data_IF_060074281293
#
_entry.id   IF_060074281293
#
_cell.length_a   1.000
_cell.length_b   1.000
_cell.length_c   1.000
_cell.angle_alpha   90.00
_cell.angle_beta   90.00
_cell.angle_gamma   90.00
#
_symmetry.space_group_name_H-M   'P 1'
#
loop_
_entity.id
_entity.type
_entity.pdbx_description
1 polymer ?
#
# COMPACT_ATOMS: atom_id res chain seq x y z
N UNK A 1 -17.20 22.60 4.03
CA UNK A 1 -17.44 23.55 3.13
C UNK A 1 -16.07 24.12 2.89
N UNK A 2 -15.06 23.61 1.81
CA UNK A 2 -14.19 24.11 1.28
C UNK A 2 -13.47 22.75 0.17
N UNK A 3 -14.99 23.05 -0.88
CA UNK A 3 -14.77 22.77 -1.91
C UNK A 3 -13.30 23.28 -3.15
N UNK A 4 -12.08 23.15 -2.57
CA UNK A 4 -11.56 23.54 -3.64
C UNK A 4 -11.15 22.64 -4.36
N UNK A 5 -11.37 22.59 -5.90
CA UNK A 5 -11.35 22.65 -7.00
C UNK A 5 -9.66 22.39 -7.00
N UNK A 6 -9.54 21.25 -6.53
CA UNK A 6 -8.28 20.80 -6.84
C UNK A 6 -7.77 20.67 -8.57
N UNK A 7 -6.45 21.46 -8.51
CA UNK A 7 -5.84 21.61 -9.74
C UNK A 7 -5.79 20.34 -10.07
N UNK A 8 -5.34 19.40 -11.53
CA UNK A 8 -5.71 18.05 -11.74
C UNK A 8 -4.16 17.37 -11.11
N UNK A 9 -3.59 16.45 -10.96
CA UNK A 9 -2.58 16.00 -9.86
C UNK A 9 -1.84 15.67 -11.33
N UNK A 10 -0.61 16.32 -11.40
CA UNK A 10 0.24 15.92 -12.56
C UNK A 10 1.28 14.76 -12.02
N UNK A 11 0.65 13.98 -12.92
CA UNK A 11 1.72 12.38 -12.97
C UNK A 11 3.44 12.63 -13.60
N UNK A 12 4.04 12.27 -12.70
CA UNK A 12 5.18 12.43 -13.23
C UNK A 12 5.90 10.53 -13.62
N UNK A 13 4.87 10.11 -13.15
CA UNK A 13 5.32 8.41 -13.47
C UNK A 13 5.32 8.10 -15.17
N UNK A 14 6.19 7.43 -15.68
CA UNK A 14 6.05 7.25 -17.40
C UNK A 14 5.01 6.18 -17.26
N UNK A 15 4.37 6.14 -18.17
CA UNK A 15 3.57 4.23 -18.61
C UNK A 15 4.29 3.65 -18.55
N UNK A 16 4.46 2.50 -18.36
CA UNK A 16 4.94 0.96 -18.70
C UNK A 16 6.67 0.71 -18.15
N UNK A 17 6.74 2.26 -17.11
CA UNK A 17 8.37 2.06 -16.42
C UNK A 17 7.96 1.04 -14.94
N UNK A 18 7.01 1.23 -14.62
CA UNK A 18 7.12 1.39 -13.09
C UNK A 18 7.89 -0.20 -12.76
N UNK A 19 7.37 -1.36 -13.22
CA UNK A 19 7.79 -2.67 -12.88
C UNK A 19 9.33 -2.85 -13.15
N UNK A 20 9.19 -2.03 -13.83
CA UNK A 20 11.32 -2.84 -14.51
C UNK A 20 12.00 -1.91 -13.56
N UNK A 21 11.50 -0.57 -12.62
CA UNK A 21 12.20 0.47 -11.96
C UNK A 21 12.17 -0.53 -10.67
N UNK A 22 11.09 -1.02 -10.40
CA UNK A 22 10.81 -1.73 -8.98
C UNK A 22 11.32 -3.04 -8.92
N UNK A 23 12.12 -3.50 -9.87
CA UNK A 23 12.86 -4.54 -10.67
C UNK A 23 14.40 -4.55 -10.54
N UNK A 24 14.73 -3.35 -10.97
CA UNK A 24 15.99 -3.17 -10.95
C UNK A 24 16.45 -2.04 -9.53
N UNK A 25 15.64 -1.56 -9.05
CA UNK A 25 16.04 -0.97 -7.97
C UNK A 25 15.64 -1.87 -7.03
N UNK A 26 14.90 -3.11 -6.88
CA UNK A 26 15.24 -4.47 -5.70
C UNK A 26 16.63 -4.95 -5.66
N UNK A 27 17.26 -5.16 -6.67
CA UNK A 27 18.35 -5.65 -7.07
C UNK A 27 19.33 -5.04 -7.13
N UNK A 28 19.47 -3.44 -7.01
CA UNK A 28 20.48 -2.92 -6.70
C UNK A 28 20.41 -3.09 -5.33
N UNK A 29 19.18 -2.35 -4.28
CA UNK A 29 19.07 -2.35 -2.76
C UNK A 29 19.64 -3.29 -2.05
N UNK A 30 19.42 -4.72 -2.88
CA UNK A 30 19.65 -6.05 -2.19
C UNK A 30 20.88 -5.97 -2.41
N UNK A 31 21.48 -5.37 -3.50
CA UNK A 31 23.64 -5.53 -3.85
C UNK A 31 24.14 -4.93 -2.75
N UNK A 32 23.61 -3.96 -2.61
CA UNK A 32 23.99 -2.55 -1.64
C UNK A 32 23.58 -3.09 0.09
N UNK A 33 22.37 -3.66 -0.06
CA UNK A 33 22.19 -4.03 1.82
C UNK A 33 21.37 -2.82 2.15
N UNK A 34 20.81 -2.14 1.58
CA UNK A 34 19.97 -1.10 1.40
C UNK A 34 18.59 -1.92 1.89
N UNK A 35 18.09 -2.65 1.55
CA UNK A 35 17.03 -3.00 1.27
C UNK A 35 17.47 -4.61 1.89
N UNK A 36 16.29 -5.04 3.08
CA UNK A 36 16.80 -5.96 4.10
C UNK A 36 15.48 -7.40 4.25
N UNK A 37 14.95 -7.53 2.99
CA UNK A 37 13.43 -8.76 3.16
C UNK A 37 14.16 -9.73 4.56
N UNK A 38 12.25 -10.07 4.83
CA UNK A 38 12.27 -10.41 6.28
C UNK A 38 11.49 -11.32 5.85
N UNK A 39 12.58 -12.80 5.72
CA UNK A 39 12.35 -14.44 5.48
C UNK A 39 10.97 -15.06 6.09
N UNK A 40 9.99 -15.23 5.28
CA UNK A 40 8.72 -16.25 6.13
C UNK A 40 8.85 -16.83 5.25
N UNK A 41 7.83 -18.31 5.98
CA UNK A 41 7.54 -19.23 5.02
C UNK A 41 6.00 -18.92 5.58
N UNK A 42 5.53 -19.82 4.64
CA UNK A 42 3.73 -19.79 4.53
C UNK A 42 2.97 -21.26 4.02
N UNK A 43 1.97 -21.16 4.83
CA UNK A 43 0.77 -21.86 5.11
C UNK A 43 -0.72 -21.10 4.51
N UNK A 44 -1.08 -22.45 3.63
CA UNK A 44 -2.81 -22.18 3.27
C UNK A 44 -3.24 -22.60 4.17
N UNK A 45 -4.11 -22.19 5.07
CA UNK A 45 -5.56 -22.68 5.60
C UNK A 45 -6.83 -21.90 5.28
N UNK A 46 -8.04 -23.00 5.41
CA UNK A 46 -9.01 -22.77 4.88
C UNK A 46 -10.29 -22.38 6.43
N UNK A 47 -10.53 -21.63 6.41
CA UNK A 47 -12.08 -21.15 7.45
C UNK A 47 -12.87 -20.86 7.21
N UNK A 48 -13.99 -21.35 7.32
CA UNK A 48 -15.55 -20.66 6.86
C UNK A 48 -15.42 -20.30 5.50
N UNK A 49 -14.99 -21.18 4.91
CA UNK A 49 -15.12 -21.34 3.26
C UNK A 49 -13.60 -20.03 2.82
N UNK A 50 -13.43 -19.63 3.76
CA UNK A 50 -12.53 -18.33 3.31
C UNK A 50 -11.06 -18.72 3.41
N UNK A 51 -10.09 -18.95 2.57
CA UNK A 51 -8.38 -19.34 2.28
C UNK A 51 -7.99 -18.30 3.08
N UNK A 52 -7.00 -18.60 3.73
CA UNK A 52 -6.17 -17.73 4.66
C UNK A 52 -4.44 -17.92 4.14
N UNK A 53 -3.86 -17.37 3.82
CA UNK A 53 -2.42 -16.63 3.90
C UNK A 53 -1.69 -16.62 4.78
N UNK A 54 -1.43 -17.88 5.90
CA UNK A 54 -0.67 -17.58 6.86
C UNK A 54 1.02 -17.38 6.70
N UNK A 55 1.27 -16.15 6.92
CA UNK A 55 3.22 -16.10 6.59
C UNK A 55 3.68 -16.13 8.37
N UNK A 56 4.76 -17.43 8.47
CA UNK A 56 5.53 -17.46 9.68
C UNK A 56 6.86 -17.03 9.90
N UNK A 57 7.12 -16.13 10.74
CA UNK A 57 8.17 -15.58 10.65
C UNK A 57 9.44 -16.38 10.67
N UNK A 58 10.88 -16.85 10.04
CA UNK A 58 11.60 -17.58 10.44
C UNK A 58 12.58 -16.88 11.15
N UNK A 59 12.79 -15.83 11.23
CA UNK A 59 13.73 -15.51 12.48
C UNK A 59 13.19 -14.31 12.98
N UNK A 60 12.79 -14.30 14.31
CA UNK A 60 12.23 -12.98 15.69
C UNK A 60 13.05 -12.17 15.48
N UNK A 61 14.59 -12.26 15.92
CA UNK A 61 15.69 -11.37 16.23
C UNK A 61 15.91 -10.15 15.98
N UNK A 62 16.08 -10.24 14.30
CA UNK A 62 15.74 -8.86 13.36
C UNK A 62 15.27 -8.28 13.23
N UNK A 63 13.27 -8.42 13.65
CA UNK A 63 12.91 -7.37 13.52
C UNK A 63 12.58 -6.75 15.24
N UNK A 64 12.97 -7.51 15.76
CA UNK A 64 13.88 -6.50 17.10
C UNK A 64 14.70 -5.43 17.30
N UNK A 65 15.90 -5.84 16.48
CA UNK A 65 16.77 -5.24 16.91
C UNK A 65 16.74 -3.96 15.49
N UNK A 66 16.05 -3.95 14.62
CA UNK A 66 15.61 -3.07 13.74
C UNK A 66 14.66 -2.01 14.72
N UNK A 67 13.89 -2.31 15.34
CA UNK A 67 12.56 -1.68 15.99
C UNK A 67 13.78 -0.54 17.06
N UNK A 68 14.46 -1.27 17.78
CA UNK A 68 15.77 -0.91 18.80
C UNK A 68 16.67 0.06 18.33
N UNK A 69 17.31 -0.38 17.06
CA UNK A 69 17.81 1.07 16.44
C UNK A 69 17.00 1.85 15.88
N UNK A 70 16.08 1.82 15.32
CA UNK A 70 14.83 3.01 15.48
C UNK A 70 14.65 3.79 16.58
N UNK A 71 14.35 2.88 17.79
CA UNK A 71 14.06 3.83 19.02
C UNK A 71 15.72 4.39 19.50
N UNK A 72 16.68 3.95 19.02
CA UNK A 72 18.08 4.69 19.40
C UNK A 72 18.16 5.97 18.89
N UNK A 73 17.99 6.12 17.60
CA UNK A 73 17.86 7.16 16.53
C UNK A 73 16.86 7.99 17.01
N UNK A 74 15.78 8.11 17.46
CA UNK A 74 14.65 8.66 18.11
C UNK A 74 15.48 9.63 19.39
N UNK A 75 15.79 8.52 20.17
CA UNK A 75 16.52 8.85 21.66
C UNK A 75 17.52 9.86 21.06
N UNK A 76 18.36 9.75 20.31
CA UNK A 76 19.68 10.55 20.12
C UNK A 76 19.11 11.73 19.29
N UNK A 77 18.57 12.21 18.23
CA UNK A 77 18.02 13.48 17.85
C UNK A 77 17.18 14.30 18.84
N UNK A 78 16.17 13.97 19.39
CA UNK A 78 15.29 14.30 19.93
C UNK A 78 14.26 14.86 19.13
N UNK A 79 13.76 14.76 17.34
CA UNK A 79 12.94 14.68 16.78
C UNK A 79 12.45 12.89 16.18
N UNK A 80 11.09 13.06 16.26
CA UNK A 80 10.75 12.07 16.13
C UNK A 80 11.34 11.60 14.41
N UNK A 81 11.85 10.58 14.34
CA UNK A 81 12.59 9.85 13.19
C UNK A 81 11.40 8.90 11.76
N UNK A 82 11.48 9.89 11.11
CA UNK A 82 10.92 10.04 9.78
C UNK A 82 11.97 9.19 8.72
N UNK A 83 11.31 8.14 8.53
CA UNK A 83 12.47 7.22 7.49
C UNK A 83 11.79 7.42 6.02
N UNK A 84 11.00 8.74 5.58
CA UNK A 84 10.84 8.80 4.32
C UNK A 84 11.23 10.42 4.66
N UNK A 85 11.91 11.00 5.24
CA UNK A 85 12.34 11.89 5.25
C UNK A 85 13.54 12.58 5.93
N UNK A 86 14.73 12.60 5.15
CA UNK A 86 15.07 12.58 3.68
C UNK A 86 15.32 10.76 3.56
N UNK A 87 14.55 10.12 2.44
CA UNK A 87 14.10 8.87 2.03
C UNK A 87 15.66 8.34 1.75
N UNK A 88 15.59 6.90 1.71
CA UNK A 88 17.35 6.54 1.65
C UNK A 88 17.21 6.46 -0.26
N UNK A 89 18.07 7.22 -0.82
CA UNK A 89 18.27 6.74 -2.51
C UNK A 89 18.42 5.69 -2.82
N UNK A 90 18.61 4.51 -2.00
CA UNK A 90 19.41 3.01 -2.48
C UNK A 90 17.43 2.42 -2.08
N UNK A 91 16.74 3.32 -2.02
CA UNK A 91 15.53 2.26 -1.88
C UNK A 91 14.43 3.51 -2.79
N UNK A 92 14.73 4.26 -3.31
CA UNK A 92 13.63 5.57 -4.06
C UNK A 92 13.86 4.62 -5.17
N UNK A 93 12.86 4.38 -6.01
CA UNK A 93 11.80 3.57 -7.16
C UNK A 93 11.45 4.87 -8.15
N UNK A 94 10.68 5.68 -8.17
CA UNK A 94 10.20 6.54 -8.88
C UNK A 94 9.23 8.02 -8.23
N UNK A 95 9.76 8.65 -9.21
CA UNK A 95 8.65 10.29 -8.73
C UNK A 95 7.05 9.59 -9.54
N UNK A 96 6.19 9.84 -8.44
CA UNK A 96 4.84 9.02 -8.97
C UNK A 96 4.41 10.04 -9.04
N UNK A 97 4.02 11.27 -8.63
CA UNK A 97 3.85 12.45 -8.65
C UNK A 97 4.16 13.93 -8.39
N UNK A 98 3.74 15.16 -8.24
CA UNK A 98 4.35 16.43 -7.63
C UNK A 98 3.83 15.94 -6.27
N UNK A 99 3.00 15.05 -5.67
CA UNK A 99 2.78 14.79 -4.04
C UNK A 99 3.43 13.56 -3.76
N UNK A 100 3.58 12.80 -4.91
CA UNK A 100 4.03 11.42 -4.23
C UNK A 100 5.20 10.96 -4.59
N UNK A 101 5.79 9.88 -4.27
CA UNK A 101 6.93 9.18 -4.18
C UNK A 101 6.97 8.01 -4.29
N UNK A 102 7.84 7.02 -5.46
CA UNK A 102 7.59 5.70 -4.82
C UNK A 102 9.01 5.09 -3.92
N UNK A 103 8.61 4.24 -3.03
CA UNK A 103 9.73 3.89 -2.53
C UNK A 103 10.02 2.68 -2.18
N UNK A 104 10.54 1.73 -2.20
CA UNK A 104 10.71 -0.07 -1.74
C UNK A 104 10.41 -0.11 -0.11
N UNK A 105 9.52 -0.88 0.13
CA UNK A 105 10.13 -0.97 1.70
C UNK A 105 10.85 -1.89 2.14
N UNK A 106 11.84 -0.85 3.09
CA UNK A 106 12.83 -1.40 3.22
C UNK A 106 13.25 -3.16 4.41
N UNK A 107 11.92 -3.43 4.71
CA UNK A 107 11.79 -4.90 5.53
C UNK A 107 10.53 -5.14 4.73
N UNK A 108 10.81 -5.59 3.76
CA UNK A 108 10.01 -6.13 2.87
C UNK A 108 9.24 -7.51 3.25
N UNK A 109 8.43 -8.19 3.41
CA UNK A 109 7.86 -9.50 3.17
C UNK A 109 7.47 -10.66 2.16
N UNK A 110 7.17 -9.04 1.13
CA UNK A 110 6.48 -9.86 -0.48
C UNK A 110 7.71 -9.20 -0.84
N UNK A 111 8.35 -9.36 -2.28
CA UNK A 111 8.65 -9.22 -3.13
C UNK A 111 7.95 -7.63 -3.40
N UNK A 112 9.39 -6.86 -3.63
CA UNK A 112 9.10 -5.61 -4.76
C UNK A 112 7.85 -4.65 -3.88
N UNK A 113 7.66 -4.71 -2.68
CA UNK A 113 6.81 -4.17 -2.14
C UNK A 113 7.09 -2.67 -2.13
N UNK A 114 5.96 -1.91 -2.76
CA UNK A 114 6.28 -0.31 -3.07
C UNK A 114 5.23 0.27 -1.74
N UNK A 115 6.10 1.66 -1.18
CA UNK A 115 5.70 2.66 -0.48
C UNK A 115 5.01 3.61 -1.48
N UNK A 116 3.91 3.98 -1.37
CA UNK A 116 3.53 5.30 -2.13
C UNK A 116 3.21 6.69 -1.23
N UNK A 117 4.55 7.35 -0.83
CA UNK A 117 4.51 7.89 -0.20
C UNK A 117 4.29 9.71 -0.41
N UNK A 118 3.77 10.30 0.40
CA UNK A 118 3.23 11.54 0.36
C UNK A 118 4.69 12.30 0.33
N UNK A 119 5.04 13.33 -0.76
CA UNK A 119 6.60 14.48 -0.80
C UNK A 119 6.88 15.37 0.65
N UNK A 120 5.65 15.69 0.79
CA UNK A 120 5.12 16.84 2.08
C UNK A 120 5.04 15.65 3.57
N UNK A 121 5.06 15.87 4.65
CA UNK A 121 4.67 15.54 5.65
C UNK A 121 3.03 15.46 5.95
N UNK A 122 2.41 14.45 5.64
CA UNK A 122 0.69 14.53 6.34
C UNK A 122 0.66 13.07 6.84
N UNK A 123 -0.27 13.78 7.88
CA UNK A 123 -0.22 12.37 9.03
C UNK A 123 -0.92 10.79 8.60
N UNK A 124 -0.65 9.81 8.79
CA UNK A 124 -0.94 8.69 8.56
C UNK A 124 -2.72 8.32 8.70
N UNK A 125 -3.46 9.13 10.04
CA UNK A 125 -4.97 9.10 10.49
C UNK A 125 -5.63 9.65 9.91
N UNK A 126 -4.80 10.55 7.96
CA UNK A 126 -5.86 11.46 7.51
C UNK A 126 -6.70 10.62 6.64
N UNK A 127 -7.98 11.37 6.12
CA UNK A 127 -8.50 10.68 4.83
C UNK A 127 -7.98 11.05 3.75
N UNK A 128 -7.75 9.57 2.99
CA UNK A 128 -7.61 9.31 1.37
C UNK A 128 -8.09 10.84 0.37
N UNK A 129 -7.49 11.35 0.01
CA UNK A 129 -7.61 12.61 -1.04
C UNK A 129 -7.47 11.89 -2.36
N UNK A 130 -7.86 12.65 -3.60
CA UNK A 130 -8.09 12.75 -4.84
C UNK A 130 -6.42 12.23 -5.24
N UNK A 131 -5.26 13.10 -4.77
CA UNK A 131 -4.17 13.07 -4.88
C UNK A 131 -3.46 11.76 -4.62
N UNK A 132 -3.94 11.42 -3.75
CA UNK A 132 -3.85 9.82 -3.27
C UNK A 132 -4.32 8.52 -4.33
N UNK A 133 -5.66 8.85 -4.64
CA UNK A 133 -6.11 7.62 -5.46
C UNK A 133 -5.10 8.01 -6.92
N UNK A 134 -5.08 9.03 -7.69
CA UNK A 134 -4.44 9.81 -8.64
C UNK A 134 -2.83 8.87 -8.62
N UNK A 135 -2.34 8.83 -7.13
CA UNK A 135 -0.89 8.73 -7.55
C UNK A 135 -0.72 7.00 -7.13
N UNK A 136 -1.74 6.26 -6.65
CA UNK A 136 -2.46 4.64 -6.28
C UNK A 136 -2.52 4.41 -7.93
N UNK A 137 -3.93 4.73 -8.49
CA UNK A 137 -3.67 4.36 -10.02
C UNK A 137 -2.98 4.43 -10.94
N UNK A 138 -1.94 5.39 -10.84
CA UNK A 138 -0.57 5.29 -11.86
C UNK A 138 0.17 4.38 -11.41
N UNK A 139 -0.02 3.74 -10.53
CA UNK A 139 1.12 2.48 -9.94
C UNK A 139 0.16 1.31 -10.55
N UNK A 140 -1.34 1.22 -10.08
CA UNK A 140 -2.05 -0.01 -10.37
C UNK A 140 -1.84 -0.54 -11.76
N UNK A 141 -1.99 0.56 -12.93
CA UNK A 141 -2.02 1.16 -14.21
C UNK A 141 -1.06 0.25 -14.90
N UNK A 142 0.20 -0.07 -13.40
CA UNK A 142 1.71 -0.71 -14.50
C UNK A 142 1.53 -1.96 -13.60
N UNK A 143 1.38 -1.94 -12.60
CA UNK A 143 1.21 -3.53 -11.66
C UNK A 143 0.17 -4.25 -10.75
N UNK A 144 0.09 -4.95 -11.85
CA UNK A 144 -1.28 -6.12 -11.18
C UNK A 144 -0.61 -6.30 -9.66
N UNK A 145 -1.55 -6.23 -8.65
CA UNK A 145 -1.35 -5.99 -7.35
C UNK A 145 -2.35 -5.29 -6.33
N UNK A 146 -2.19 -5.67 -4.94
CA UNK A 146 -3.06 -5.31 -4.16
C UNK A 146 -2.40 -4.12 -3.77
N UNK A 147 -3.16 -2.85 -3.81
CA UNK A 147 -2.60 -1.98 -2.50
C UNK A 147 -3.98 -1.50 -1.56
N UNK A 148 -3.15 -1.15 0.26
CA UNK A 148 -3.92 -1.13 1.04
C UNK A 148 -3.10 0.29 1.56
N UNK A 149 -4.08 1.11 2.72
CA UNK A 149 -3.68 2.02 3.20
C UNK A 149 -4.34 1.65 4.77
N UNK A 150 -3.50 1.84 5.89
CA UNK A 150 -3.51 1.67 7.61
C UNK A 150 -3.86 3.06 7.72
N UNK A 151 -4.80 3.77 8.01
CA UNK A 151 -5.66 4.60 8.74
C UNK A 151 -5.09 4.98 10.29
N UNK A 152 -3.69 5.23 10.16
CA UNK A 152 -3.53 5.47 11.98
C UNK A 152 -3.26 3.75 12.50
N UNK A 153 -2.78 3.86 14.19
CA UNK A 153 -2.06 3.32 14.84
C UNK A 153 -2.93 1.65 15.41
N UNK A 154 -4.25 2.45 15.62
CA UNK A 154 -5.60 1.36 15.43
C UNK A 154 -5.41 0.54 14.32
N UNK A 155 -4.96 0.92 13.03
CA UNK A 155 -5.06 0.54 11.90
C UNK A 155 -3.80 -0.64 11.50
N UNK A 156 -3.04 -0.67 12.21
CA UNK A 156 -1.48 -1.45 12.46
C UNK A 156 -0.97 0.00 11.74
N UNK A 157 -1.01 0.72 11.36
CA UNK A 157 0.49 1.78 10.98
C UNK A 157 1.28 1.98 11.43
N UNK A 158 2.42 1.53 11.03
CA UNK A 158 4.12 1.88 11.39
C UNK A 158 4.55 3.01 11.82
N UNK A 159 4.46 4.01 10.82
CA UNK A 159 4.96 4.98 10.62
C UNK A 159 3.84 6.25 10.30
N UNK A 160 3.77 7.39 10.47
CA UNK A 160 2.98 8.57 11.00
C UNK A 160 2.82 9.32 9.49
N UNK A 161 3.98 9.41 8.49
CA UNK A 161 3.72 10.22 7.28
C UNK A 161 3.08 9.21 6.83
N UNK A 162 1.79 9.61 6.14
CA UNK A 162 0.79 9.24 4.86
C UNK A 162 1.67 8.48 3.57
N UNK A 163 1.61 6.94 3.82
CA UNK A 163 1.96 5.92 3.04
C UNK A 163 0.45 5.17 2.68
N UNK A 164 0.15 4.81 1.54
CA UNK A 164 -0.27 3.78 0.86
C UNK A 164 0.51 2.60 0.38
N UNK A 165 0.44 1.52 0.59
CA UNK A 165 1.10 0.16 0.12
C UNK A 165 0.79 -0.51 -1.14
N UNK A 166 1.47 -1.04 -1.52
CA UNK A 166 1.30 -1.87 -2.95
C UNK A 166 2.29 -3.21 -2.95
N UNK A 167 1.67 -4.54 -3.10
CA UNK A 167 2.18 -5.44 -3.14
C UNK A 167 2.36 -6.12 -4.29
N UNK A 168 2.72 -6.59 -5.24
CA UNK A 168 2.28 -7.38 -6.63
C UNK A 168 1.75 -8.85 -6.24
N UNK A 169 1.35 -8.76 -7.24
CA UNK A 169 0.28 -10.12 -7.30
C UNK A 169 1.16 -11.35 -8.48
N UNK A 170 1.35 -12.02 -8.13
CA UNK A 170 0.60 -13.31 -6.97
C UNK A 170 1.58 -13.09 -5.58
N UNK A 171 0.92 -13.05 -4.67
CA UNK A 171 2.01 -12.79 -3.45
C UNK A 171 2.83 -13.81 -2.96
N UNK A 172 2.33 -15.11 -3.34
CA UNK A 172 2.73 -16.46 -3.31
C UNK A 172 2.76 -17.05 -4.66
N UNK A 173 3.47 -18.04 -4.71
CA UNK A 173 3.69 -19.12 -5.77
C UNK A 173 2.25 -19.96 -5.77
N UNK A 174 1.91 -20.44 -4.77
CA UNK A 174 0.78 -21.32 -4.76
C UNK A 174 -0.69 -20.40 -5.04
N UNK A 175 -0.66 -18.95 -5.35
CA UNK A 175 -1.71 -18.46 -4.91
C UNK A 175 -1.81 -17.51 -6.06
N UNK A 176 -2.41 -17.45 -6.78
CA UNK A 176 -2.33 -16.55 -8.54
C UNK A 176 -3.03 -15.29 -7.96
N UNK A 177 -4.50 -15.21 -7.02
CA UNK A 177 -4.89 -14.24 -6.47
C UNK A 177 -4.61 -14.05 -4.92
N UNK A 178 -5.61 -12.45 -5.19
CA UNK A 178 -5.80 -12.29 -3.39
C UNK A 178 -6.56 -13.63 -2.53
N UNK A 179 -6.31 -13.87 -1.50
CA UNK A 179 -6.62 -15.08 -0.29
C UNK A 179 -8.25 -14.59 -0.30
N UNK A 180 -9.10 -13.46 0.15
CA UNK A 180 -10.13 -13.24 -0.01
C UNK A 180 -10.67 -13.10 -1.67
N UNK A 181 -10.26 -13.19 -2.65
CA UNK A 181 -10.97 -13.81 -3.90
C UNK A 181 -11.97 -14.19 -4.02
N UNK A 182 -12.73 -15.18 -3.32
CA UNK A 182 -13.45 -15.60 -3.29
C UNK A 182 -14.96 -15.54 -2.39
N UNK A 183 -14.29 -15.02 -1.50
CA UNK A 183 -14.80 -14.12 -0.49
C UNK A 183 -16.00 -12.70 -1.33
N UNK A 184 -14.62 -11.91 -1.67
CA UNK A 184 -15.26 -10.77 -2.20
C UNK A 184 -16.17 -10.99 -4.03
N UNK A 185 -15.88 -12.35 -4.89
CA UNK A 185 -16.81 -12.79 -5.50
C UNK A 185 -17.99 -13.33 -4.82
N UNK A 186 -18.57 -13.64 -3.51
CA UNK A 186 -19.90 -13.72 -2.59
C UNK A 186 -20.11 -12.38 -1.91
N UNK A 187 -20.14 -11.66 -2.29
CA UNK A 187 -20.58 -9.92 -1.53
C UNK A 187 -21.64 -9.48 -2.02
N UNK A 188 -22.71 -9.35 -1.30
CA UNK A 188 -23.81 -9.37 -1.17
C UNK A 188 -24.42 -7.96 -1.61
N UNK A 189 -25.06 -7.13 -2.50
CA UNK A 189 -24.73 -5.61 -2.15
C UNK A 189 -26.35 -5.02 -1.99
N UNK A 190 -26.44 -4.05 -1.09
CA UNK A 190 -27.59 -3.21 -1.33
C UNK A 190 -27.57 -1.64 -1.60
N UNK A 191 -27.66 -1.72 -2.49
CA UNK A 191 -27.19 -0.09 -3.50
C UNK A 191 -25.63 -0.24 -4.00
N UNK A 192 -25.16 1.03 -3.37
CA UNK A 192 -23.48 1.21 -4.02
C UNK A 192 -22.38 0.50 -2.35
N UNK A 193 -22.80 -0.42 -1.81
CA UNK A 193 -22.26 -0.82 -0.65
C UNK A 193 -22.43 -2.43 -0.76
N UNK A 194 -21.43 -3.53 -0.65
CA UNK A 194 -21.75 -4.43 -0.53
C UNK A 194 -21.05 -5.32 0.71
N UNK A 195 -21.48 -6.67 1.38
CA UNK A 195 -21.22 -6.70 2.64
C UNK A 195 -20.89 -8.77 2.13
N UNK A 196 -19.59 -9.11 2.75
CA UNK A 196 -19.44 -10.38 2.64
C UNK A 196 -19.99 -11.10 3.99
N UNK A 197 -20.94 -12.44 3.92
CA UNK A 197 -21.95 -12.70 4.91
C UNK A 197 -20.92 -13.51 5.65
N UNK A 198 -19.57 -14.06 5.11
CA UNK A 198 -18.85 -14.73 5.84
C UNK A 198 -17.75 -14.09 6.51
N UNK A 199 -17.77 -12.72 6.92
CA UNK A 199 -17.25 -11.97 7.40
C UNK A 199 -18.00 -11.68 8.98
N UNK A 200 -17.45 -11.17 10.41
CA UNK A 200 -18.29 -11.53 11.26
C UNK A 200 -17.73 -10.14 12.15
N UNK A 201 -17.44 -8.99 11.23
CA UNK A 201 -16.93 -7.96 11.60
C UNK A 201 -17.87 -6.68 10.67
N UNK A 202 -17.54 -5.53 11.26
CA UNK A 202 -18.01 -4.47 10.36
C UNK A 202 -16.77 -4.10 9.22
N UNK A 203 -17.87 -3.63 8.13
CA UNK A 203 -16.81 -3.62 7.06
C UNK A 203 -17.64 -3.53 5.65
N UNK A 204 -16.88 -3.01 4.22
CA UNK A 204 -18.01 -2.79 3.48
C UNK A 204 -17.25 -2.61 2.04
N UNK A 205 -17.65 -3.23 0.95
CA UNK A 205 -17.11 -3.09 -0.59
C UNK A 205 -17.77 -2.38 -1.22
N UNK A 206 -16.99 -1.41 -1.96
CA UNK A 206 -17.34 -0.70 -3.16
C UNK A 206 -16.79 -1.33 -4.51
N UNK A 207 -18.08 -1.51 -5.82
CA UNK A 207 -16.96 -1.73 -7.15
C UNK A 207 -16.55 -0.29 -7.60
N UNK A 208 -15.83 -0.56 -8.07
CA UNK A 208 -15.01 0.55 -9.02
C UNK A 208 -15.26 0.10 -10.58
N UNK A 209 -15.34 0.72 -11.36
CA UNK A 209 -15.30 0.18 -13.17
C UNK A 209 -14.44 0.37 -13.36
N UNK A 210 -14.19 -1.09 -14.36
CA UNK A 210 -12.43 -1.40 -15.07
C UNK A 210 -12.85 -0.59 -16.29
N UNK A 211 -13.25 0.26 -17.07
CA UNK A 211 -13.38 0.76 -18.18
C UNK A 211 -13.20 2.08 -18.45
N UNK A 212 -12.32 2.73 -17.03
CA UNK A 212 -11.81 3.75 -16.77
C UNK A 212 -10.56 4.12 -17.46
N UNK A 213 -10.43 5.25 -18.21
CA UNK A 213 -9.48 5.55 -19.16
C UNK A 213 -8.26 5.98 -18.61
N UNK A 214 -7.96 6.43 -17.35
CA UNK A 214 -6.96 7.27 -17.16
C UNK A 214 -7.21 7.25 -15.64
N UNK A 215 -6.01 7.29 -15.18
CA UNK A 215 -5.51 7.42 -13.67
C UNK A 215 -6.71 8.53 -12.60
N UNK A 216 -6.60 9.61 -12.88
CA UNK A 216 -7.30 10.85 -12.72
C UNK A 216 -8.88 10.38 -12.47
N UNK A 217 -9.53 10.02 -13.92
CA UNK A 217 -10.50 9.72 -13.94
C UNK A 217 -11.15 8.34 -13.19
N UNK A 218 -9.88 7.60 -12.45
CA UNK A 218 -10.38 6.32 -11.82
C UNK A 218 -10.05 6.84 -10.25
N UNK A 219 -8.97 8.19 -10.08
CA UNK A 219 -8.96 9.08 -8.71
C UNK A 219 -10.52 9.33 -8.23
N UNK A 220 -10.69 10.09 -9.10
CA UNK A 220 -12.75 10.54 -8.59
C UNK A 220 -13.67 9.72 -8.13
N UNK A 221 -13.28 8.58 -8.99
CA UNK A 221 -14.78 7.33 -9.00
C UNK A 221 -13.94 6.83 -7.84
N UNK A 222 -12.96 6.42 -7.56
CA UNK A 222 -12.27 5.41 -5.82
C UNK A 222 -12.62 7.03 -5.01
N UNK A 223 -12.44 8.03 -4.69
CA UNK A 223 -12.79 8.73 -3.48
C UNK A 223 -14.15 8.99 -3.81
N UNK A 224 -14.70 9.14 -4.64
CA UNK A 224 -16.29 8.49 -4.33
C UNK A 224 -16.92 7.58 -3.72
N UNK A 225 -16.38 6.57 -4.02
CA UNK A 225 -16.41 4.98 -3.18
C UNK A 225 -15.84 5.54 -2.17
N UNK A 226 -14.90 5.81 -1.80
CA UNK A 226 -14.47 5.93 -0.60
C UNK A 226 -15.26 6.47 0.70
N UNK A 227 -15.64 7.29 -0.04
CA UNK A 227 -16.99 8.59 0.66
C UNK A 227 -17.56 7.67 1.05
N UNK A 228 -18.46 7.20 -0.09
CA UNK A 228 -19.88 6.32 0.20
C UNK A 228 -19.83 5.12 1.35
N UNK A 229 -18.16 4.49 1.62
CA UNK A 229 -17.94 3.27 2.47
C UNK A 229 -17.82 3.98 3.60
N UNK A 230 -17.13 4.98 3.99
CA UNK A 230 -17.27 5.53 4.99
C UNK A 230 -18.37 6.52 6.04
N UNK A 231 -19.50 6.31 5.20
CA UNK A 231 -21.08 7.03 5.57
C UNK A 231 -21.61 5.45 5.65
N UNK A 232 -20.91 4.51 5.50
CA UNK A 232 -22.07 3.18 5.54
C UNK A 232 -22.41 2.52 6.85
#
# INVERSE_FOLDING_TARGET
MSDTTSSPETLLLEPGTLWKQMCDRTQHALSCGALQPISTEYEVVEAGGIRFLVRILANLDRKAKAKKEQTQKTAASGKDFNPFLPYEEDLFVADISQTHVGLLNKFNVVDHHLLIVTRAFEEQDTWLTRSDFAALHACLAQVDGLAFYNGGTLAGASQRHKHLQLVPLPTSADEPQIPIAGAIANAEFEGAVGTIPAFNFVHGIGKLDRAIESPEAAAEESLKCYRTLLEA
#
